data_IF_360312601797
#
_entry.id   IF_360312601797
#
_cell.length_a   1.000
_cell.length_b   1.000
_cell.length_c   1.000
_cell.angle_alpha   90.00
_cell.angle_beta   90.00
_cell.angle_gamma   90.00
#
_symmetry.space_group_name_H-M   'P 1'
#
loop_
_entity.id
_entity.type
_entity.pdbx_description
1 polymer ?
#
# COMPACT_ATOMS: atom_id res chain seq x y z
N UNK A 1 8.93 -18.72 -17.53
CA UNK A 1 8.89 -17.11 -16.60
C UNK A 1 7.12 -17.68 -16.59
N UNK A 2 6.90 -17.58 -15.27
CA UNK A 2 5.04 -17.66 -14.76
C UNK A 2 4.85 -16.37 -14.60
N UNK A 3 3.45 -16.32 -15.38
CA UNK A 3 2.58 -15.22 -15.22
C UNK A 3 1.37 -15.57 -14.40
N UNK A 4 0.82 -14.77 -13.33
CA UNK A 4 -0.69 -15.62 -13.05
C UNK A 4 -1.46 -14.08 -13.24
N UNK A 5 -2.35 -14.98 -13.76
CA UNK A 5 -3.65 -13.76 -14.26
C UNK A 5 -4.88 -14.03 -14.01
N UNK A 6 -5.59 -13.41 -13.56
CA UNK A 6 -6.98 -13.59 -13.06
C UNK A 6 -8.27 -12.65 -14.27
N UNK A 7 -9.13 -13.78 -14.94
CA UNK A 7 -9.81 -13.09 -15.51
C UNK A 7 -11.74 -13.42 -15.31
N UNK A 8 -11.79 -11.73 -14.69
CA UNK A 8 -13.37 -11.94 -14.10
C UNK A 8 -14.35 -11.81 -15.39
N UNK A 9 -15.69 -12.51 -15.61
CA UNK A 9 -16.12 -12.09 -16.90
C UNK A 9 -17.66 -11.53 -16.00
N UNK A 10 -18.32 -10.63 -15.81
CA UNK A 10 -19.25 -10.43 -15.54
C UNK A 10 -20.47 -9.69 -16.36
N UNK A 11 -21.94 -10.31 -16.06
CA UNK A 11 -22.87 -9.62 -17.17
C UNK A 11 -23.92 -10.48 -17.16
N UNK A 12 -24.97 -10.82 -18.26
CA UNK A 12 -25.92 -11.69 -17.62
C UNK A 12 -25.97 -13.18 -17.72
N UNK A 13 -26.33 -13.86 -16.82
CA UNK A 13 -25.87 -14.67 -16.31
C UNK A 13 -26.36 -16.25 -17.81
N UNK A 14 -27.19 -15.92 -18.91
CA UNK A 14 -27.39 -16.84 -19.91
C UNK A 14 -26.02 -16.43 -20.88
N UNK A 15 -25.59 -15.49 -21.15
CA UNK A 15 -24.91 -14.72 -21.92
C UNK A 15 -23.10 -15.37 -21.37
N UNK A 16 -23.25 -15.55 -20.18
CA UNK A 16 -22.02 -15.86 -19.02
C UNK A 16 -21.75 -17.85 -19.52
N UNK A 17 -23.19 -18.14 -19.40
CA UNK A 17 -22.98 -19.67 -19.64
C UNK A 17 -22.45 -19.88 -20.83
N UNK A 18 -22.88 -19.29 -22.39
CA UNK A 18 -22.75 -19.46 -23.40
C UNK A 18 -21.68 -19.15 -23.43
N UNK A 19 -20.50 -17.89 -23.24
CA UNK A 19 -19.42 -17.45 -23.15
C UNK A 19 -18.09 -18.95 -22.19
N UNK A 20 -18.54 -19.22 -21.03
CA UNK A 20 -18.11 -20.06 -20.64
C UNK A 20 -17.53 -21.32 -21.00
N UNK A 21 -18.49 -22.18 -21.92
CA UNK A 21 -18.10 -22.47 -22.93
C UNK A 21 -17.72 -23.19 -24.15
N UNK A 22 -17.18 -21.65 -24.53
CA UNK A 22 -16.66 -21.22 -25.41
C UNK A 22 -15.43 -21.35 -24.93
N UNK A 23 -15.20 -20.28 -23.75
CA UNK A 23 -13.80 -20.33 -23.81
C UNK A 23 -13.16 -21.02 -23.03
N UNK A 24 -13.83 -22.08 -22.43
CA UNK A 24 -13.38 -23.89 -21.96
C UNK A 24 -12.15 -24.02 -23.55
N UNK A 25 -13.10 -24.05 -24.53
CA UNK A 25 -13.22 -24.98 -25.58
C UNK A 25 -11.84 -24.41 -26.25
N UNK A 26 -11.57 -22.93 -26.07
CA UNK A 26 -10.41 -22.11 -26.46
C UNK A 26 -8.98 -22.07 -25.92
N UNK A 27 -9.25 -21.73 -24.67
CA UNK A 27 -8.55 -22.64 -23.78
C UNK A 27 -7.94 -23.90 -23.41
N UNK A 28 -8.44 -24.94 -23.69
CA UNK A 28 -7.71 -25.93 -23.50
C UNK A 28 -6.79 -26.50 -24.62
N UNK A 29 -7.27 -25.66 -25.93
CA UNK A 29 -6.24 -25.81 -27.25
C UNK A 29 -5.13 -25.01 -27.00
N UNK A 30 -4.38 -24.02 -25.81
CA UNK A 30 -3.22 -22.72 -26.11
C UNK A 30 -3.01 -23.48 -24.46
N UNK A 31 -3.56 -23.81 -23.58
CA UNK A 31 -3.10 -23.77 -21.80
C UNK A 31 -3.10 -25.46 -21.50
N UNK A 32 -2.33 -26.41 -20.97
CA UNK A 32 -2.45 -27.21 -20.06
C UNK A 32 -3.46 -26.74 -18.95
N UNK A 33 -4.55 -27.92 -18.99
CA UNK A 33 -5.27 -28.24 -17.69
C UNK A 33 -4.89 -28.04 -16.16
N UNK A 34 -3.77 -28.06 -15.97
CA UNK A 34 -3.33 -27.99 -14.41
C UNK A 34 -2.96 -26.23 -14.38
N UNK A 35 -2.99 -25.83 -16.07
CA UNK A 35 -2.73 -24.39 -15.83
C UNK A 35 -3.88 -23.46 -15.88
N UNK A 36 -5.18 -24.15 -15.55
CA UNK A 36 -6.28 -22.81 -15.71
C UNK A 36 -6.90 -23.64 -14.41
N UNK A 37 -7.61 -22.73 -13.58
CA UNK A 37 -8.33 -23.21 -12.55
C UNK A 37 -9.86 -22.09 -13.05
N UNK A 38 -11.14 -22.91 -13.08
CA UNK A 38 -12.52 -22.04 -13.41
C UNK A 38 -12.85 -22.37 -11.84
N UNK A 39 -13.52 -21.24 -11.86
CA UNK A 39 -15.08 -20.81 -11.21
C UNK A 39 -16.13 -19.40 -11.28
N UNK A 40 -17.26 -20.95 -10.71
CA UNK A 40 -18.17 -20.16 -11.78
C UNK A 40 -19.36 -19.26 -10.43
N UNK A 41 -19.29 -18.37 -10.73
CA UNK A 41 -20.32 -18.25 -9.18
C UNK A 41 -21.41 -17.03 -10.03
N UNK A 42 -22.46 -16.80 -9.27
CA UNK A 42 -23.79 -16.46 -9.51
C UNK A 42 -23.89 -15.25 -10.19
N UNK A 43 -22.76 -14.30 -10.03
CA UNK A 43 -22.87 -13.09 -10.49
C UNK A 43 -21.38 -12.47 -11.58
N UNK A 44 -20.94 -13.79 -11.02
CA UNK A 44 -19.42 -13.38 -12.02
C UNK A 44 -18.69 -15.15 -12.36
N UNK A 45 -18.32 -14.85 -13.91
CA UNK A 45 -17.34 -16.34 -14.26
C UNK A 45 -15.91 -15.91 -13.86
N UNK A 46 -15.05 -16.60 -13.26
CA UNK A 46 -13.28 -16.37 -13.08
C UNK A 46 -12.49 -17.90 -13.57
N UNK A 47 -11.61 -17.05 -13.79
CA UNK A 47 -10.66 -18.10 -14.35
C UNK A 47 -9.32 -17.66 -13.69
N UNK A 48 -8.45 -18.51 -13.13
CA UNK A 48 -7.39 -18.56 -12.97
C UNK A 48 -6.29 -19.05 -14.31
N UNK A 49 -5.79 -18.25 -13.92
CA UNK A 49 -4.24 -18.43 -15.13
C UNK A 49 -2.90 -18.57 -14.59
N UNK A 50 -1.93 -19.83 -15.32
CA UNK A 50 -0.69 -19.82 -14.76
C UNK A 50 -0.26 -20.08 -16.40
N UNK A 51 0.41 -18.80 -16.82
CA UNK A 51 1.20 -18.62 -18.55
C UNK A 51 2.68 -18.45 -18.28
N UNK A 52 3.40 -19.23 -19.38
CA UNK A 52 4.21 -19.36 -19.70
C UNK A 52 4.33 -18.50 -21.46
N UNK A 53 5.00 -17.34 -21.16
CA UNK A 53 5.39 -16.74 -22.07
C UNK A 53 4.13 -15.82 -22.56
N UNK A 54 2.95 -15.14 -21.64
CA UNK A 54 2.44 -14.19 -22.05
C UNK A 54 0.51 -14.84 -21.78
N UNK A 55 -0.28 -13.76 -21.24
CA UNK A 55 -1.53 -13.82 -21.10
C UNK A 55 -2.08 -13.62 -22.84
N UNK A 56 -3.15 -14.83 -22.93
CA UNK A 56 -3.49 -14.92 -24.32
C UNK A 56 -4.93 -14.08 -24.85
N UNK A 57 -4.12 -12.51 -24.41
CA UNK A 57 -5.27 -11.61 -24.77
C UNK A 57 -6.05 -11.89 -25.43
N UNK A 58 -5.81 -12.22 -27.37
CA UNK A 58 -6.29 -12.17 -28.27
C UNK A 58 -7.53 -13.35 -28.17
N UNK A 59 -7.53 -14.13 -27.24
CA UNK A 59 -8.72 -15.42 -26.78
C UNK A 59 -10.01 -14.14 -25.90
N UNK A 60 -9.40 -13.35 -24.95
CA UNK A 60 -10.34 -12.91 -24.19
C UNK A 60 -11.10 -11.68 -25.42
N UNK A 61 -9.80 -11.05 -26.05
CA UNK A 61 -10.65 -10.32 -27.30
C UNK A 61 -11.55 -10.42 -28.15
N UNK A 62 -11.36 -11.69 -28.26
CA UNK A 62 -12.56 -12.30 -29.55
C UNK A 62 -13.44 -12.63 -28.56
N UNK A 63 -13.44 -13.55 -27.96
CA UNK A 63 -14.74 -13.90 -26.69
C UNK A 63 -15.58 -12.55 -26.67
N UNK A 64 -15.02 -11.51 -25.88
CA UNK A 64 -15.58 -9.90 -25.55
C UNK A 64 -16.52 -9.50 -27.10
N UNK A 65 -15.87 -9.99 -28.29
CA UNK A 65 -16.60 -9.56 -29.83
C UNK A 65 -17.55 -9.66 -29.92
N UNK A 66 -17.69 -11.46 -29.46
CA UNK A 66 -18.72 -12.36 -29.76
C UNK A 66 -19.91 -12.10 -28.54
N UNK A 67 -19.41 -11.56 -27.75
CA UNK A 67 -20.38 -11.55 -26.77
C UNK A 67 -20.49 -9.84 -25.81
N UNK A 68 -20.72 -9.20 -26.41
CA UNK A 68 -20.95 -7.38 -26.47
C UNK A 68 -21.28 -7.07 -25.06
N UNK A 69 -22.04 -7.37 -24.33
CA UNK A 69 -22.80 -7.05 -22.96
C UNK A 69 -22.08 -7.60 -21.87
N UNK A 70 -21.13 -8.24 -22.20
CA UNK A 70 -20.30 -8.88 -21.73
C UNK A 70 -19.21 -8.09 -21.19
N UNK A 71 -18.81 -7.91 -20.26
CA UNK A 71 -17.10 -7.53 -19.31
C UNK A 71 -16.27 -8.20 -18.89
N UNK A 72 -14.82 -8.11 -19.64
CA UNK A 72 -13.98 -9.00 -19.22
C UNK A 72 -12.72 -8.14 -18.42
N UNK A 73 -12.70 -8.30 -17.54
CA UNK A 73 -11.69 -7.65 -16.47
C UNK A 73 -10.37 -9.10 -16.07
N UNK A 74 -9.44 -8.22 -16.64
CA UNK A 74 -8.17 -9.49 -16.69
C UNK A 74 -7.42 -8.12 -15.92
N UNK A 75 -6.49 -9.03 -14.84
CA UNK A 75 -5.35 -9.01 -14.14
C UNK A 75 -4.58 -9.32 -13.87
N UNK A 76 -3.00 -9.09 -14.00
CA UNK A 76 -1.87 -10.30 -13.72
C UNK A 76 -0.90 -9.16 -13.04
N UNK A 77 -0.13 -10.32 -12.69
CA UNK A 77 1.35 -10.60 -12.49
C UNK A 77 2.44 -11.13 -12.38
N UNK A 78 3.43 -10.58 -13.59
CA UNK A 78 4.55 -11.22 -14.17
C UNK A 78 5.84 -11.15 -12.75
N UNK A 79 5.67 -11.52 -11.91
CA UNK A 79 7.16 -11.95 -10.77
C UNK A 79 8.58 -11.72 -11.52
N UNK A 80 8.71 -12.45 -12.77
CA UNK A 80 10.02 -12.31 -12.84
C UNK A 80 10.46 -11.77 -13.33
N UNK A 81 9.60 -10.50 -14.81
CA UNK A 81 10.00 -9.43 -15.14
C UNK A 81 9.55 -8.28 -14.07
N UNK A 82 9.07 -8.35 -12.86
CA UNK A 82 8.57 -7.32 -12.19
C UNK A 82 7.86 -6.14 -12.75
N UNK A 83 7.00 -7.02 -13.34
CA UNK A 83 5.24 -6.15 -13.90
C UNK A 83 3.51 -6.71 -13.12
N UNK A 84 3.35 -5.99 -13.11
CA UNK A 84 1.72 -6.10 -13.06
C UNK A 84 1.36 -5.19 -14.02
N UNK A 85 -0.28 -5.64 -14.22
CA UNK A 85 -1.25 -4.87 -15.07
C UNK A 85 -2.69 -5.21 -14.91
N UNK A 86 -3.79 -4.40 -15.10
CA UNK A 86 -5.00 -4.63 -15.66
C UNK A 86 -5.19 -4.57 -17.22
N UNK A 87 -6.49 -5.53 -17.80
CA UNK A 87 -6.97 -4.57 -19.10
C UNK A 87 -8.15 -5.57 -19.06
N UNK A 88 -9.13 -4.33 -19.64
CA UNK A 88 -10.47 -4.59 -19.73
C UNK A 88 -10.78 -4.39 -21.32
N UNK A 89 -11.61 -5.58 -21.28
CA UNK A 89 -12.64 -5.77 -22.70
C UNK A 89 -13.93 -5.68 -22.80
N UNK A 90 -14.65 -4.95 -23.60
CA UNK A 90 -16.01 -4.79 -24.01
C UNK A 90 -16.36 -4.76 -25.30
N UNK A 91 -16.99 -5.57 -25.93
CA UNK A 91 -17.14 -5.96 -27.58
C UNK A 91 -16.46 -5.73 -28.16
N UNK A 92 -14.82 -6.61 -27.70
CA UNK A 92 -13.59 -7.00 -28.37
C UNK A 92 -13.02 -5.59 -28.61
N UNK A 93 -13.28 -4.40 -27.43
CA UNK A 93 -12.08 -3.74 -28.00
C UNK A 93 -11.55 -3.59 -26.48
N UNK A 94 -10.23 -3.15 -26.57
CA UNK A 94 -9.79 -3.08 -25.60
C UNK A 94 -9.88 -1.36 -24.45
N UNK A 95 -11.05 -1.21 -23.86
CA UNK A 95 -11.61 0.03 -23.14
C UNK A 95 -10.87 0.46 -22.29
N UNK A 96 -9.74 -0.45 -21.63
CA UNK A 96 -8.65 0.34 -20.49
C UNK A 96 -7.56 -0.86 -20.48
N UNK A 97 -5.88 -0.46 -19.98
CA UNK A 97 -4.76 -0.89 -20.11
C UNK A 97 -4.09 -0.51 -19.23
N UNK A 98 -3.72 -1.12 -17.93
CA UNK A 98 -2.63 -0.66 -17.18
C UNK A 98 -1.43 -1.51 -17.18
N UNK A 99 -0.16 -0.97 -17.30
CA UNK A 99 1.25 -1.61 -17.26
C UNK A 99 1.92 -1.06 -16.80
N UNK A 100 2.24 -1.49 -15.37
CA UNK A 100 3.26 -1.19 -14.22
C UNK A 100 4.51 -1.96 -13.96
N UNK A 101 5.45 -1.71 -14.47
CA UNK A 101 6.68 -2.17 -13.55
C UNK A 101 6.36 -2.22 -12.09
N UNK A 102 6.26 -3.50 -11.22
CA UNK A 102 6.58 -3.89 -10.20
C UNK A 102 8.14 -3.37 -9.83
N UNK A 103 7.79 -2.11 -9.78
CA UNK A 103 8.93 -1.15 -8.98
C UNK A 103 9.09 -1.99 -7.25
N UNK A 104 9.81 -1.65 -7.00
CA UNK A 104 9.65 -1.92 -5.48
C UNK A 104 8.20 -0.84 -5.13
N UNK A 105 7.58 -1.78 -4.71
CA UNK A 105 6.47 -1.52 -4.84
C UNK A 105 6.13 -0.31 -3.55
N UNK A 106 5.61 1.17 -4.15
CA UNK A 106 4.69 2.04 -2.81
C UNK A 106 4.09 1.13 -2.32
N UNK A 107 4.65 0.36 -1.64
CA UNK A 107 3.58 -0.81 -0.86
C UNK A 107 2.91 -0.82 -0.01
N UNK A 108 1.74 0.18 -0.36
CA UNK A 108 0.98 0.98 0.30
C UNK A 108 -0.11 1.96 -0.80
N UNK A 109 -0.99 1.40 -0.99
CA UNK A 109 -1.94 2.40 -1.67
C UNK A 109 -1.98 3.75 -0.79
N UNK A 110 -1.25 4.38 0.03
CA UNK A 110 -1.28 5.71 0.56
C UNK A 110 -0.25 6.14 0.20
N UNK A 111 0.34 7.77 0.04
CA UNK A 111 1.27 8.24 0.46
C UNK A 111 2.50 8.34 1.50
N UNK A 112 3.56 7.99 1.39
CA UNK A 112 4.72 7.20 2.57
C UNK A 112 5.95 8.15 2.29
N UNK A 113 6.10 8.57 3.78
CA UNK A 113 7.41 9.22 3.81
C UNK A 113 8.07 8.41 5.31
N UNK A 114 9.58 8.02 4.61
CA UNK A 114 10.70 7.54 5.75
C UNK A 114 11.75 8.24 5.67
N UNK A 115 11.94 8.65 6.75
CA UNK A 115 13.30 9.06 7.04
C UNK A 115 14.38 8.05 8.36
N UNK A 116 15.59 8.08 7.94
CA UNK A 116 16.54 7.30 8.54
C UNK A 116 17.54 8.26 9.06
N UNK A 117 17.95 7.82 10.24
CA UNK A 117 19.41 9.02 10.52
C UNK A 117 20.69 7.89 10.15
N UNK A 118 21.92 8.95 10.14
CA UNK A 118 22.92 8.48 9.90
C UNK A 118 23.31 7.13 10.21
N UNK A 119 22.93 6.79 11.68
CA UNK A 119 23.65 6.24 12.06
C UNK A 119 22.40 4.74 12.13
N UNK A 120 21.46 4.91 10.93
CA UNK A 120 20.48 3.73 10.78
C UNK A 120 19.44 3.87 11.45
N UNK A 121 19.29 4.79 12.62
CA UNK A 121 17.79 4.50 13.62
C UNK A 121 16.83 5.52 12.73
N UNK A 122 15.66 4.78 12.84
CA UNK A 122 14.47 5.34 12.15
C UNK A 122 14.00 6.90 12.60
N UNK A 123 14.19 7.81 12.08
CA UNK A 123 13.58 9.02 12.41
C UNK A 123 11.87 9.17 12.79
N UNK A 124 11.49 9.07 11.21
CA UNK A 124 10.43 8.76 10.97
C UNK A 124 9.32 8.18 9.61
N UNK A 125 8.96 6.88 10.21
CA UNK A 125 8.34 6.25 9.07
C UNK A 125 6.08 6.48 9.24
N UNK A 126 5.82 7.09 7.85
CA UNK A 126 4.52 7.84 7.94
C UNK A 126 3.80 7.58 7.05
N UNK A 127 2.62 6.40 6.84
CA UNK A 127 1.38 6.93 5.79
C UNK A 127 0.53 7.47 6.28
N UNK A 128 -0.41 8.15 5.45
CA UNK A 128 -1.89 8.98 5.63
C UNK A 128 -1.89 9.29 4.26
N UNK A 129 -3.46 8.84 4.56
CA UNK A 129 -4.87 9.06 4.02
C UNK A 129 -5.41 10.17 3.78
N UNK A 130 -5.85 11.07 2.74
CA UNK A 130 -6.47 12.19 3.29
C UNK A 130 -8.10 11.47 2.88
N UNK A 131 -8.83 11.32 3.90
CA UNK A 131 -10.39 11.11 4.18
C UNK A 131 -11.59 12.18 3.96
N UNK A 132 -10.85 13.49 4.10
CA UNK A 132 -11.59 14.42 3.83
C UNK A 132 -10.98 16.10 3.22
N UNK A 133 -11.60 17.19 2.85
CA UNK A 133 -11.00 18.11 2.20
C UNK A 133 -10.00 18.37 3.59
N UNK A 134 -10.08 18.48 4.25
CA UNK A 134 -9.54 19.20 5.46
C UNK A 134 -8.77 17.84 6.55
N UNK A 135 -8.78 16.35 6.40
CA UNK A 135 -8.68 15.72 7.55
C UNK A 135 -7.84 14.25 6.69
N UNK A 136 -7.02 13.80 7.38
CA UNK A 136 -5.72 13.02 7.07
C UNK A 136 -5.81 11.87 8.26
N UNK A 137 -6.20 10.47 7.82
CA UNK A 137 -6.06 9.19 8.40
C UNK A 137 -4.77 8.70 8.14
N UNK A 138 -4.46 8.20 9.11
CA UNK A 138 -2.92 6.91 9.45
C UNK A 138 -2.13 6.67 10.52
N UNK A 139 -0.96 6.41 10.00
CA UNK A 139 -0.06 5.30 11.16
C UNK A 139 1.66 6.25 10.52
N UNK A 140 1.93 6.44 12.11
CA UNK A 140 2.92 7.04 12.43
C UNK A 140 3.96 6.33 13.19
N UNK A 141 5.40 5.46 13.56
CA UNK A 141 6.46 4.91 13.63
C UNK A 141 8.03 5.81 13.58
N UNK A 142 8.44 5.92 14.95
CA UNK A 142 9.22 6.10 15.19
C UNK A 142 10.56 5.30 15.55
N UNK A 143 11.66 5.34 15.83
CA UNK A 143 12.48 3.88 16.39
C UNK A 143 12.15 3.28 17.73
N UNK A 144 10.98 4.08 18.41
CA UNK A 144 10.75 4.12 19.60
C UNK A 144 9.59 3.60 20.02
N UNK A 145 8.25 4.28 18.67
CA UNK A 145 6.99 4.34 19.43
C UNK A 145 6.42 4.27 18.07
N UNK A 146 5.02 4.01 17.93
CA UNK A 146 3.91 4.19 17.26
C UNK A 146 2.65 4.89 17.59
N UNK A 147 2.54 5.01 16.78
CA UNK A 147 0.66 5.31 16.56
C UNK A 147 -0.58 5.54 15.69
N UNK A 148 -1.66 5.37 16.09
CA UNK A 148 -2.55 5.77 14.64
C UNK A 148 -2.60 7.40 14.52
N UNK A 149 -2.46 8.01 13.45
CA UNK A 149 -3.26 9.72 13.40
C UNK A 149 -4.23 10.12 13.08
N UNK A 150 -4.49 11.41 13.55
CA UNK A 150 -5.75 11.56 12.88
C UNK A 150 -5.32 13.75 12.40
N UNK A 151 -5.19 14.01 11.53
CA UNK A 151 -4.73 15.40 11.41
C UNK A 151 -6.02 16.39 11.22
N UNK A 152 -6.56 17.06 11.29
CA UNK A 152 -7.65 18.03 11.26
C UNK A 152 -7.39 20.00 10.97
N UNK A 153 -7.24 19.80 9.30
CA UNK A 153 -7.07 21.52 9.39
C UNK A 153 -8.30 22.34 9.48
N UNK A 154 -8.04 23.26 9.87
CA UNK A 154 -9.22 24.14 10.16
C UNK A 154 -9.60 25.24 9.01
N UNK A 155 -10.76 25.00 8.06
CA UNK A 155 -11.00 25.09 6.80
C UNK A 155 -10.74 27.01 7.05
N UNK A 156 -10.05 27.50 5.60
CA UNK A 156 -9.75 28.86 5.96
C UNK A 156 -9.02 29.44 7.31
N UNK A 157 -8.68 28.74 7.88
CA UNK A 157 -7.17 28.91 9.14
C UNK A 157 -6.07 28.40 8.51
N UNK A 158 -4.91 28.87 9.27
CA UNK A 158 -3.94 27.85 9.54
C UNK A 158 -3.59 27.29 10.91
N UNK A 159 -5.10 27.16 11.45
CA UNK A 159 -4.93 26.43 12.80
C UNK A 159 -5.07 24.54 12.54
N UNK A 160 -4.60 24.25 12.89
CA UNK A 160 -5.13 22.63 12.41
C UNK A 160 -4.29 21.63 14.06
N UNK A 161 -5.35 20.74 13.89
CA UNK A 161 -5.36 19.20 15.26
C UNK A 161 -4.45 18.56 14.77
N UNK A 162 -3.75 18.03 15.64
CA UNK A 162 -2.82 16.46 15.34
C UNK A 162 -3.57 16.02 16.46
N UNK A 163 -3.71 14.42 16.19
CA UNK A 163 -4.44 13.45 17.33
C UNK A 163 -3.80 12.19 16.82
N UNK A 164 -3.33 11.81 18.45
CA UNK A 164 -2.05 10.45 18.18
C UNK A 164 -3.04 8.98 19.77
N UNK A 165 -2.80 8.09 19.19
CA UNK A 165 -3.12 7.17 19.84
C UNK A 165 -2.27 6.64 21.02
N UNK A 166 -2.59 6.22 22.27
CA UNK A 166 -1.41 6.06 23.19
C UNK A 166 -1.67 4.66 23.64
N UNK A 167 -1.50 3.20 22.80
CA UNK A 167 -1.86 2.00 23.31
C UNK A 167 -3.08 1.29 23.18
N UNK A 168 -4.01 2.05 23.07
CA UNK A 168 -5.30 1.96 22.82
C UNK A 168 -6.02 2.33 22.06
N UNK A 169 -7.25 1.98 21.28
CA UNK A 169 -7.88 2.72 20.58
C UNK A 169 -9.14 3.69 20.90
N UNK A 170 -7.95 4.65 21.24
CA UNK A 170 -8.67 6.20 21.12
C UNK A 170 -7.70 7.17 21.20
N UNK A 171 -8.27 8.17 20.60
CA UNK A 171 -7.64 9.35 20.35
C UNK A 171 -6.93 10.24 21.90
N UNK A 172 -6.21 9.90 22.42
CA UNK A 172 -5.63 10.06 24.19
C UNK A 172 -4.43 11.38 23.98
N UNK A 173 -3.73 11.40 22.68
CA UNK A 173 -2.80 12.70 22.57
C UNK A 173 -3.15 13.78 21.66
N UNK A 174 -3.26 14.84 21.52
CA UNK A 174 -3.81 15.87 20.76
C UNK A 174 -2.90 16.99 21.36
N UNK A 175 -2.16 17.30 19.96
CA UNK A 175 -1.49 19.19 19.54
C UNK A 175 -2.30 19.65 19.03
N UNK A 176 -2.36 20.92 19.42
CA UNK A 176 -3.07 22.11 18.65
C UNK A 176 -2.07 23.26 18.23
N UNK A 177 -2.49 23.92 17.12
CA UNK A 177 -1.07 25.05 16.74
C UNK A 177 -1.19 25.33 15.24
N UNK A 178 -0.51 26.49 14.86
CA UNK A 178 -0.77 27.25 13.68
C UNK A 178 0.74 26.45 12.68
N UNK A 179 0.45 26.21 10.88
CA UNK A 179 0.77 25.19 10.75
C UNK A 179 1.81 26.49 9.64
N UNK A 180 1.25 27.76 9.68
CA UNK A 180 2.78 28.43 9.32
C UNK A 180 3.67 28.89 10.32
N UNK A 181 3.36 28.92 11.62
CA UNK A 181 4.21 29.65 12.73
C UNK A 181 4.93 28.26 12.75
N UNK A 182 4.60 27.21 13.02
CA UNK A 182 5.00 25.69 13.13
C UNK A 182 5.16 25.61 14.19
N UNK A 183 4.07 26.12 15.05
CA UNK A 183 4.33 26.19 16.87
C UNK A 183 3.12 25.39 17.04
N UNK A 184 2.89 24.59 17.55
CA UNK A 184 2.14 22.85 18.18
C UNK A 184 2.20 22.71 19.97
N UNK A 185 1.31 23.24 20.08
CA UNK A 185 0.89 22.86 21.91
C UNK A 185 0.41 21.50 22.25
N UNK A 186 1.15 20.66 23.12
CA UNK A 186 0.39 19.84 23.61
C UNK A 186 -0.51 19.99 24.53
N UNK A 187 -1.95 19.40 24.38
CA UNK A 187 -3.17 19.91 25.18
C UNK A 187 -3.39 18.66 26.19
N UNK A 188 -2.54 19.39 27.36
CA UNK A 188 -2.91 18.35 28.93
C UNK A 188 -3.98 17.94 29.30
N UNK A 189 -4.91 17.30 29.69
CA UNK A 189 -6.02 16.72 30.38
C UNK A 189 -6.94 16.70 29.30
N UNK A 190 -6.83 16.49 28.16
CA UNK A 190 -8.06 16.22 27.35
C UNK A 190 -8.41 14.92 27.13
N UNK A 191 -9.97 14.26 28.11
CA UNK A 191 -10.35 12.90 27.98
C UNK A 191 -10.45 12.42 26.37
N UNK A 192 -9.74 11.06 26.43
CA UNK A 192 -9.58 10.18 25.09
C UNK A 192 -11.00 9.95 24.50
N UNK A 193 -10.96 10.13 23.11
CA UNK A 193 -11.97 10.09 22.50
C UNK A 193 -11.91 8.64 21.44
N UNK A 194 -12.92 8.02 22.26
CA UNK A 194 -12.86 6.81 21.48
C UNK A 194 -12.81 6.21 20.09
N UNK A 195 -11.76 5.54 19.04
CA UNK A 195 -12.01 5.34 17.43
C UNK A 195 -13.24 4.64 17.37
N UNK A 196 -14.11 5.03 16.45
CA UNK A 196 -15.36 4.26 15.58
C UNK A 196 -14.62 2.95 15.16
N UNK A 197 -15.17 1.89 15.80
CA UNK A 197 -14.79 0.43 15.30
C UNK A 197 -14.40 0.46 13.46
N UNK A 198 -14.94 0.90 11.96
CA UNK A 198 -15.18 0.78 11.47
C UNK A 198 -13.25 1.87 11.05
N UNK A 199 -13.53 3.14 11.21
CA UNK A 199 -11.90 3.96 10.97
C UNK A 199 -11.15 2.74 11.35
N UNK A 200 -11.17 2.38 12.93
CA UNK A 200 -10.15 1.51 13.37
C UNK A 200 -9.55 0.58 12.70
N UNK A 201 -10.50 0.08 12.09
CA UNK A 201 -9.97 -1.28 11.44
C UNK A 201 -9.67 -1.09 10.02
N UNK A 202 -9.65 0.06 9.33
CA UNK A 202 -9.40 0.73 8.18
C UNK A 202 -7.91 1.42 8.58
N UNK A 203 -8.01 1.78 9.65
CA UNK A 203 -6.29 2.47 9.74
C UNK A 203 -5.40 1.03 10.70
N UNK A 204 -5.80 0.22 11.15
CA UNK A 204 -5.36 -0.97 11.53
C UNK A 204 -4.54 -1.97 10.26
N UNK A 205 -5.69 -1.94 9.19
CA UNK A 205 -5.20 -2.32 7.57
C UNK A 205 -4.10 -2.06 7.22
N UNK A 206 -4.49 -0.06 6.99
CA UNK A 206 -3.15 0.56 6.54
C UNK A 206 -1.99 0.25 7.08
N UNK A 207 -2.00 0.41 8.61
CA UNK A 207 -0.73 -0.01 9.72
C UNK A 207 0.15 -0.77 9.05
N UNK A 208 -0.80 -1.58 9.43
CA UNK A 208 -0.28 -3.58 9.01
C UNK A 208 0.61 -3.68 7.69
N UNK A 209 -0.55 -3.04 6.33
CA UNK A 209 0.35 -3.15 5.31
C UNK A 209 1.52 -2.37 5.35
N UNK A 210 1.46 -0.81 5.34
CA UNK A 210 2.89 -0.07 5.64
C UNK A 210 4.20 -0.56 6.51
N UNK A 211 3.63 -1.37 7.82
CA UNK A 211 4.65 -1.90 8.20
C UNK A 211 4.96 -3.29 7.82
N UNK A 212 4.60 -4.11 6.95
CA UNK A 212 4.69 -5.21 6.05
C UNK A 212 5.82 -5.06 5.30
N UNK A 213 5.52 -3.74 4.72
CA UNK A 213 6.14 -3.16 3.51
C UNK A 213 7.14 -2.48 3.46
N UNK A 214 7.40 -1.90 4.90
CA UNK A 214 8.09 -0.60 5.33
C UNK A 214 9.51 -1.22 6.40
N UNK A 215 8.76 -1.74 7.44
CA UNK A 215 9.49 -2.08 8.78
C UNK A 215 9.56 -3.33 9.00
N UNK A 216 10.50 -3.78 10.10
CA UNK A 216 10.64 -4.73 10.98
C UNK A 216 10.64 -4.55 12.69
N UNK A 217 9.95 -5.06 13.67
CA UNK A 217 10.09 -4.70 14.73
C UNK A 217 10.93 -5.65 15.53
N UNK A 218 11.50 -5.44 16.83
CA UNK A 218 12.61 -5.84 17.42
C UNK A 218 12.30 -7.19 18.12
N UNK A 219 10.70 -7.17 18.57
CA UNK A 219 9.63 -7.97 19.02
C UNK A 219 9.23 -8.93 18.43
N UNK A 220 9.17 -8.83 17.05
CA UNK A 220 8.92 -10.27 16.10
C UNK A 220 9.63 -11.18 16.27
N UNK A 221 9.21 -12.34 16.08
CA UNK A 221 9.49 -13.47 15.91
C UNK A 221 11.30 -13.70 15.69
N UNK A 222 12.13 -14.45 16.31
CA UNK A 222 13.21 -14.59 15.97
C UNK A 222 13.93 -15.25 14.11
N UNK A 223 12.31 -16.16 14.26
CA UNK A 223 12.99 -17.11 12.61
C UNK A 223 12.62 -15.52 11.48
N UNK A 224 11.58 -14.35 11.67
CA UNK A 224 11.17 -13.52 10.64
C UNK A 224 12.58 -12.46 10.88
N UNK A 225 13.45 -12.11 11.79
CA UNK A 225 14.17 -10.94 12.19
C UNK A 225 15.04 -11.49 11.97
N UNK A 226 16.15 -12.79 12.12
CA UNK A 226 17.30 -12.98 12.30
C UNK A 226 18.24 -12.65 11.06
N UNK A 227 17.62 -12.74 9.78
CA UNK A 227 18.25 -11.87 8.35
C UNK A 227 18.37 -10.70 8.72
N UNK A 228 17.48 -9.62 9.18
CA UNK A 228 17.32 -8.18 9.39
C UNK A 228 18.53 -7.95 10.25
N UNK A 229 18.83 -8.16 11.67
CA UNK A 229 19.65 -8.24 12.39
C UNK A 229 21.03 -7.96 11.68
N UNK A 230 20.91 -9.34 11.07
CA UNK A 230 22.50 -9.70 10.23
C UNK A 230 22.96 -8.50 9.49
N UNK A 231 21.81 -8.02 8.59
CA UNK A 231 22.67 -7.11 7.38
C UNK A 231 22.66 -5.66 8.31
N UNK A 232 21.84 -5.81 8.93
CA UNK A 232 21.97 -4.48 9.82
C UNK A 232 23.37 -4.25 10.38
N UNK A 233 23.88 -5.48 11.54
CA UNK A 233 25.01 -5.43 11.77
C UNK A 233 26.01 -5.15 10.83
N UNK A 234 26.19 -6.27 9.64
CA UNK A 234 26.92 -5.71 8.50
C UNK A 234 27.18 -4.41 7.51
N UNK A 235 25.88 -3.03 8.21
CA UNK A 235 26.09 -2.38 7.37
C UNK A 235 26.65 -1.19 8.79
N UNK A 236 26.97 -2.03 10.12
CA UNK A 236 27.41 -1.19 11.29
C UNK A 236 26.30 -0.52 11.99
N UNK A 237 24.91 -0.77 12.02
CA UNK A 237 23.95 -0.18 12.10
C UNK A 237 23.34 -1.36 14.11
N UNK A 238 22.97 -0.43 14.67
CA UNK A 238 22.18 -1.01 15.73
C UNK A 238 20.71 -1.05 15.11
N UNK A 239 20.04 -1.62 16.36
CA UNK A 239 18.55 -1.63 16.08
C UNK A 239 17.87 -1.37 17.52
N UNK A 240 16.76 -0.45 16.88
CA UNK A 240 15.72 -0.32 17.74
C UNK A 240 14.75 -1.02 17.52
N UNK A 241 13.33 -0.66 18.52
CA UNK A 241 12.09 -1.06 18.87
C UNK A 241 11.45 -1.33 17.59
N UNK A 242 11.46 -0.24 16.44
CA UNK A 242 11.59 -0.40 15.13
C UNK A 242 12.54 0.23 14.23
N UNK A 243 12.49 -0.86 12.78
CA UNK A 243 13.82 -0.40 12.26
C UNK A 243 12.74 -0.33 10.77
N UNK A 244 13.68 0.05 9.93
CA UNK A 244 13.29 -0.09 8.23
C UNK A 244 13.92 -1.34 7.98
N UNK A 245 13.30 -2.11 7.05
CA UNK A 245 14.17 -2.79 6.32
C UNK A 245 14.64 -2.85 5.43
N UNK A 246 15.75 -4.11 5.58
CA UNK A 246 17.55 -3.49 5.15
C UNK A 246 17.16 -3.89 4.17
N UNK A 247 16.50 -3.97 3.42
CA UNK A 247 16.06 -4.11 2.02
C UNK A 247 15.96 -2.44 1.32
N UNK A 248 15.33 -1.78 2.13
CA UNK A 248 14.55 -0.57 1.74
C UNK A 248 15.91 0.40 2.45
N UNK A 249 16.61 0.31 3.25
CA UNK A 249 17.41 0.91 3.60
C UNK A 249 18.61 0.57 2.55
N UNK A 250 18.74 -0.51 2.10
CA UNK A 250 20.29 -0.61 1.19
C UNK A 250 19.51 0.46 -0.14
N UNK A 251 18.49 0.62 -0.21
CA UNK A 251 17.89 1.54 -1.52
C UNK A 251 17.81 2.83 -1.42
N UNK A 252 17.43 3.16 0.43
CA UNK A 252 17.95 4.68 0.19
C UNK A 252 19.36 5.19 0.05
N UNK A 253 19.81 4.49 0.45
CA UNK A 253 21.42 4.71 0.68
C UNK A 253 21.98 4.79 -0.60
N UNK A 254 21.61 3.82 -1.76
CA UNK A 254 21.55 3.96 -3.04
C UNK A 254 21.09 5.30 -3.89
N UNK A 255 19.76 5.44 -3.63
CA UNK A 255 19.38 6.47 -4.13
C UNK A 255 19.77 8.25 -3.59
N UNK A 256 20.04 7.80 -2.36
CA UNK A 256 20.26 8.99 -1.74
C UNK A 256 22.11 9.16 -2.26
N UNK A 257 22.91 8.67 -1.65
CA UNK A 257 24.57 8.89 -2.45
C UNK A 257 24.91 8.94 -0.81
N UNK A 258 26.36 8.74 -1.07
CA UNK A 258 27.25 8.77 0.61
C UNK A 258 27.13 10.23 0.93
N UNK A 259 26.70 10.25 2.59
CA UNK A 259 26.68 11.25 3.11
C UNK A 259 25.19 12.50 3.21
N UNK A 260 24.69 11.83 2.42
CA UNK A 260 23.06 12.60 2.12
C UNK A 260 22.13 12.15 3.34
N UNK A 261 20.75 12.69 3.77
CA UNK A 261 19.69 12.66 4.55
C UNK A 261 19.25 11.16 3.88
N UNK A 262 19.18 9.96 4.33
CA UNK A 262 18.23 8.56 3.83
C UNK A 262 16.63 8.93 4.13
N UNK A 263 16.62 9.61 3.27
CA UNK A 263 14.84 10.08 3.11
C UNK A 263 14.02 9.52 1.85
N UNK A 264 13.19 9.10 1.84
CA UNK A 264 11.72 9.08 0.84
C UNK A 264 10.46 9.56 0.97
N UNK A 265 9.91 9.72 -0.02
CA UNK A 265 8.95 10.70 0.15
C UNK A 265 8.26 10.20 -1.15
N UNK A 266 6.62 10.29 -0.83
CA UNK A 266 5.59 10.16 -2.18
C UNK A 266 4.91 11.01 -1.79
N UNK A 267 4.61 11.87 -0.77
CA UNK A 267 3.80 13.08 -0.73
C UNK A 267 3.76 13.74 -1.74
N UNK A 268 2.87 14.65 -2.20
CA UNK A 268 2.63 15.42 -3.31
C UNK A 268 3.51 16.71 -2.36
N UNK A 269 3.56 17.56 -3.46
CA UNK A 269 4.26 19.12 -2.36
C UNK A 269 3.35 19.83 -2.20
N UNK A 270 1.65 19.49 -2.17
CA UNK A 270 0.74 20.01 -1.08
C UNK A 270 0.23 19.20 0.11
N UNK A 271 1.43 18.27 0.24
CA UNK A 271 0.91 17.74 1.45
C UNK A 271 2.39 17.04 2.09
N UNK A 272 3.72 17.87 1.59
CA UNK A 272 4.74 18.03 2.19
C UNK A 272 4.94 18.56 3.82
N UNK A 273 3.87 19.54 4.35
CA UNK A 273 3.57 20.07 5.15
C UNK A 273 3.40 18.90 6.64
N UNK A 274 2.50 17.72 6.07
CA UNK A 274 2.47 16.65 7.37
C UNK A 274 3.07 16.14 7.76
N UNK A 275 4.12 15.69 7.12
CA UNK A 275 5.53 15.08 7.89
C UNK A 275 6.00 16.39 9.02
N UNK A 276 6.17 17.32 8.13
CA UNK A 276 6.66 18.38 9.30
C UNK A 276 5.95 18.82 10.55
N UNK A 277 4.73 18.78 10.49
CA UNK A 277 3.70 19.15 11.80
C UNK A 277 4.31 17.79 12.73
N UNK A 278 4.33 15.94 12.19
CA UNK A 278 4.36 15.15 13.16
C UNK A 278 5.35 14.78 13.69
N UNK A 279 6.72 15.88 12.94
CA UNK A 279 8.00 15.70 13.65
C UNK A 279 8.07 16.60 14.09
N UNK A 280 7.32 17.90 14.41
CA UNK A 280 7.44 18.75 15.25
C UNK A 280 6.50 19.05 16.74
N UNK A 281 5.65 17.51 16.73
CA UNK A 281 4.34 17.46 18.07
C UNK A 281 5.02 15.87 18.48
N UNK A 282 4.49 14.90 17.37
CA UNK A 282 4.39 13.68 18.39
C UNK A 282 5.68 13.06 17.70
N UNK A 283 6.22 13.13 16.95
CA UNK A 283 7.85 12.84 16.47
C UNK A 283 9.00 13.38 17.48
N UNK A 284 8.66 14.56 17.91
CA UNK A 284 9.80 15.58 18.35
C UNK A 284 10.67 15.67 19.41
N UNK A 285 10.42 14.79 20.05
CA UNK A 285 11.45 13.75 21.26
C UNK A 285 11.95 13.07 21.21
N UNK A 286 12.16 11.92 20.01
CA UNK A 286 12.74 10.67 19.60
C UNK A 286 13.77 11.13 18.95
#
# INVERSE_FOLDING_TARGET
MLIHATVTITGAPEEREACEAQLRRALAGQLRRDDVTEHSGKDALCYDLKVEGGIPFPVFARASEEFPTLEFAIDWVNVAAGERGSARFVGGHLAAQTSERIGTASATDHPVYVAVATDGTLTLALTLERVASNEWLGYGVTATRDALLRILREPGRDELTLYATEGAPEWAAVWTGNLLARQFDFQEGQEPVAIADSIFQDLDRMARGFAQAWLWFADAPEQEIAIERERYARYGYETADANLRSARLHQLRTEAGAGKPLEHSTFSADEAWLKDIVLATWAKDV
#
